data_IF_423436798106
#
_entry.id   IF_423436798106
#
_cell.length_a   1.000
_cell.length_b   1.000
_cell.length_c   1.000
_cell.angle_alpha   90.00
_cell.angle_beta   90.00
_cell.angle_gamma   90.00
#
_symmetry.space_group_name_H-M   'P 1'
#
loop_
_entity.id
_entity.type
_entity.pdbx_description
1 polymer ?
#
# COMPACT_ATOMS: atom_id res chain seq x y z
N UNK A 1 -7.82 5.11 -21.90
CA UNK A 1 -7.26 4.34 -22.33
C UNK A 1 -5.71 4.60 -21.60
N UNK A 2 -5.60 3.79 -20.39
CA UNK A 2 -4.22 3.97 -19.89
C UNK A 2 -3.05 3.53 -19.79
N UNK A 3 -2.57 4.32 -20.65
CA UNK A 3 -1.19 3.81 -21.05
C UNK A 3 -0.72 2.89 -20.18
N UNK A 4 -0.30 1.50 -20.41
CA UNK A 4 -0.41 0.58 -19.50
C UNK A 4 1.35 0.21 -19.74
N UNK A 5 1.71 1.19 -18.93
CA UNK A 5 3.30 1.68 -18.24
C UNK A 5 3.86 -0.03 -18.09
N UNK A 6 5.05 -0.05 -18.46
CA UNK A 6 6.03 -1.26 -18.31
C UNK A 6 6.02 -1.92 -17.16
N UNK A 7 6.05 -0.91 -16.47
CA UNK A 7 6.10 -0.90 -14.61
C UNK A 7 5.08 -1.25 -13.81
N UNK A 8 3.68 -0.99 -14.35
CA UNK A 8 2.31 -1.43 -14.36
C UNK A 8 2.16 -2.53 -14.46
N UNK A 9 2.17 -3.47 -15.54
CA UNK A 9 2.77 -4.67 -15.85
C UNK A 9 3.49 -5.61 -15.19
N UNK A 10 4.15 -5.33 -14.93
CA UNK A 10 5.16 -6.03 -13.87
C UNK A 10 5.07 -5.95 -12.84
N UNK A 11 4.35 -5.02 -11.72
CA UNK A 11 3.77 -4.95 -10.84
C UNK A 11 2.36 -5.78 -10.37
N UNK A 12 1.36 -6.02 -11.54
CA UNK A 12 0.75 -6.94 -11.75
C UNK A 12 1.15 -8.04 -11.83
N UNK A 13 1.93 -8.65 -12.71
CA UNK A 13 2.61 -10.05 -12.57
C UNK A 13 2.83 -10.20 -11.46
N UNK A 14 3.70 -9.62 -10.69
CA UNK A 14 3.98 -9.60 -9.35
C UNK A 14 3.01 -10.34 -8.30
N UNK A 15 1.70 -9.50 -8.09
CA UNK A 15 0.93 -9.08 -7.62
C UNK A 15 0.04 -10.93 -7.71
N UNK A 16 -0.06 -11.13 -8.80
CA UNK A 16 -0.52 -12.59 -9.04
C UNK A 16 0.15 -13.74 -8.77
N UNK A 17 1.63 -13.54 -9.43
CA UNK A 17 2.58 -14.62 -8.72
C UNK A 17 2.36 -14.48 -7.08
N UNK A 18 2.32 -13.75 -6.40
CA UNK A 18 2.14 -13.54 -4.93
C UNK A 18 1.22 -14.50 -4.35
N UNK A 19 -0.17 -14.19 -5.15
CA UNK A 19 -1.56 -14.43 -4.89
C UNK A 19 -1.48 -16.19 -5.08
N UNK A 20 -0.51 -16.49 -6.28
CA UNK A 20 -0.91 -18.10 -6.60
C UNK A 20 0.24 -18.63 -5.39
N UNK A 21 1.15 -17.75 -4.64
CA UNK A 21 2.30 -18.48 -3.58
C UNK A 21 0.85 -18.82 -2.77
N UNK A 22 0.54 -17.53 -2.34
CA UNK A 22 -0.45 -17.57 -0.81
C UNK A 22 -1.97 -19.24 -0.85
N UNK A 23 -1.76 -19.31 -2.64
CA UNK A 23 -2.88 -20.19 -2.62
C UNK A 23 -2.29 -21.82 -1.88
N UNK A 24 -0.95 -21.91 -3.28
CA UNK A 24 -0.06 -22.88 -2.41
C UNK A 24 0.23 -22.97 -1.01
N UNK A 25 0.20 -21.67 -0.06
CA UNK A 25 0.69 -21.99 1.46
C UNK A 25 -1.00 -22.30 1.52
N UNK A 26 -2.17 -22.90 0.81
CA UNK A 26 -3.73 -23.17 1.88
C UNK A 26 -3.94 -21.84 2.22
N UNK A 27 -3.78 -20.84 2.08
CA UNK A 27 -4.98 -19.60 2.88
C UNK A 27 -6.05 -19.76 1.98
N UNK A 28 -7.07 -19.57 3.24
CA UNK A 28 -8.25 -19.46 2.85
C UNK A 28 -8.85 -18.59 1.52
N UNK A 29 -9.47 -18.94 0.36
CA UNK A 29 -9.74 -18.39 -0.64
C UNK A 29 -10.47 -16.67 -0.41
N UNK A 30 -10.79 -16.73 0.62
CA UNK A 30 -11.52 -15.45 0.83
C UNK A 30 -10.29 -14.23 1.18
N UNK A 31 -9.36 -14.81 1.97
CA UNK A 31 -8.46 -14.02 2.60
C UNK A 31 -7.49 -13.62 1.26
N UNK A 32 -7.42 -14.89 0.24
CA UNK A 32 -6.60 -14.48 -1.14
C UNK A 32 -7.22 -13.25 -1.78
N UNK A 33 -8.77 -13.10 -1.99
CA UNK A 33 -9.56 -12.46 -2.88
C UNK A 33 -9.23 -11.00 -1.93
N UNK A 34 -9.71 -10.65 -0.94
CA UNK A 34 -9.45 -9.49 -0.19
C UNK A 34 -7.64 -9.18 -0.03
N UNK A 35 -6.65 -9.95 -0.16
CA UNK A 35 -5.50 -9.43 -0.47
C UNK A 35 -5.54 -8.89 -1.50
N UNK A 36 -5.58 -9.91 -2.69
CA UNK A 36 -6.00 -9.54 -4.68
C UNK A 36 -6.53 -7.96 -4.41
N UNK A 37 -7.34 -7.58 -3.96
CA UNK A 37 -8.30 -6.69 -3.65
C UNK A 37 -7.34 -5.29 -3.15
N UNK A 38 -6.82 -5.51 -2.02
CA UNK A 38 -5.70 -4.64 -1.69
C UNK A 38 -4.84 -4.16 -2.38
N UNK A 39 -4.10 -5.25 -3.01
CA UNK A 39 -2.89 -5.01 -3.64
C UNK A 39 -2.95 -3.69 -5.24
N UNK A 40 -4.88 -4.29 -5.64
CA UNK A 40 -4.85 -4.03 -7.14
C UNK A 40 -5.17 -2.11 -6.21
N UNK A 41 -5.82 -1.98 -5.43
CA UNK A 41 -5.91 -0.95 -4.42
C UNK A 41 -5.47 0.12 -4.30
N UNK A 42 -3.51 -0.62 -3.50
CA UNK A 42 -2.62 0.18 -3.61
C UNK A 42 -2.00 0.56 -4.94
N UNK A 43 -1.63 -0.07 -5.55
CA UNK A 43 -1.21 -0.09 -7.07
C UNK A 43 -2.02 1.48 -7.36
N UNK A 44 -3.35 1.80 -8.01
CA UNK A 44 -3.85 2.56 -8.42
C UNK A 44 -3.80 3.81 -7.15
N UNK A 45 -3.73 3.35 -5.95
CA UNK A 45 -3.75 4.29 -4.94
C UNK A 45 -2.39 5.09 -4.35
N UNK A 46 -1.51 4.32 -5.16
CA UNK A 46 -0.13 4.74 -4.92
C UNK A 46 0.23 6.11 -6.07
N UNK A 47 -0.40 5.76 -7.12
CA UNK A 47 0.00 6.98 -8.37
C UNK A 47 -0.68 7.97 -7.33
N UNK A 48 -2.15 8.33 -7.40
CA UNK A 48 -2.78 9.33 -6.82
C UNK A 48 -2.56 9.70 -5.51
N UNK A 49 -1.84 9.23 -4.30
CA UNK A 49 -1.15 9.76 -3.25
C UNK A 49 0.31 10.41 -3.53
N UNK A 50 0.35 9.93 -4.76
CA UNK A 50 2.07 10.87 -5.21
C UNK A 50 1.57 12.06 -5.58
N UNK A 51 0.77 12.26 -6.67
CA UNK A 51 0.05 13.12 -6.94
C UNK A 51 -0.59 14.22 -5.95
N UNK A 52 -1.01 13.64 -4.94
CA UNK A 52 -1.92 14.42 -3.99
C UNK A 52 -0.66 14.59 -2.70
N UNK A 53 0.06 14.20 -2.63
CA UNK A 53 1.58 14.76 -2.11
C UNK A 53 2.16 15.45 -2.51
N UNK A 54 2.13 16.02 -3.96
CA UNK A 54 3.07 16.85 -4.64
C UNK A 54 2.21 18.29 -4.76
N UNK A 55 0.51 18.02 -4.68
CA UNK A 55 -0.08 19.24 -5.11
C UNK A 55 -0.32 19.54 -3.24
N UNK A 56 -0.34 18.86 -2.27
CA UNK A 56 -0.12 19.20 -0.82
C UNK A 56 1.10 20.34 -0.33
N UNK A 57 2.41 19.77 -1.11
CA UNK A 57 3.04 20.45 -0.99
C UNK A 57 3.34 21.73 -1.94
N UNK A 58 2.88 21.54 -3.13
CA UNK A 58 2.68 22.75 -3.98
C UNK A 58 1.93 24.32 -3.79
N UNK A 59 0.72 23.96 -3.19
CA UNK A 59 -0.48 24.64 -2.63
C UNK A 59 -0.59 25.47 -1.12
N UNK A 60 -0.01 23.89 -0.08
CA UNK A 60 0.02 24.69 1.23
C UNK A 60 0.86 24.75 2.09
N UNK A 61 2.24 24.10 1.44
CA UNK A 61 3.62 24.69 1.65
C UNK A 61 4.51 25.19 0.56
N UNK A 62 4.53 26.51 0.18
CA UNK A 62 4.81 26.95 -0.94
C UNK A 62 6.32 27.51 -0.56
N UNK A 63 6.69 27.93 0.48
CA UNK A 63 7.86 28.06 1.50
C UNK A 63 8.81 26.78 1.11
N UNK A 64 8.65 25.16 0.94
CA UNK A 64 9.58 24.67 0.54
C UNK A 64 10.37 24.88 -1.28
N UNK A 65 9.44 25.65 -1.96
CA UNK A 65 9.96 25.80 -3.26
C UNK A 65 11.77 26.77 -3.07
N UNK A 66 12.09 27.33 -1.51
CA UNK A 66 13.28 27.67 -1.46
C UNK A 66 14.37 26.89 -0.59
N UNK A 67 13.44 25.80 -0.38
CA UNK A 67 14.84 24.29 -0.19
C UNK A 67 15.31 23.52 -0.94
N UNK A 68 16.60 23.50 -0.41
CA UNK A 68 17.57 22.31 -1.51
C UNK A 68 16.37 21.02 -2.06
N UNK A 69 16.75 20.69 -3.05
CA UNK A 69 16.34 19.16 -3.46
C UNK A 69 16.33 18.10 -2.75
N UNK A 70 17.17 18.33 -2.21
CA UNK A 70 17.00 16.83 -1.29
C UNK A 70 15.76 16.99 0.18
N UNK A 71 15.99 18.29 0.58
CA UNK A 71 15.12 18.23 1.71
C UNK A 71 13.44 18.21 1.17
N UNK A 72 13.12 18.80 0.10
CA UNK A 72 12.09 18.79 -0.33
C UNK A 72 11.80 16.79 -0.84
N UNK A 73 12.45 16.53 -1.44
CA UNK A 73 12.40 14.65 -1.27
C UNK A 73 11.93 14.31 -0.27
N UNK A 74 12.86 14.80 0.98
CA UNK A 74 12.73 13.96 2.68
C UNK A 74 11.10 14.25 2.92
N UNK A 75 10.83 15.67 2.51
CA UNK A 75 9.71 15.87 3.18
C UNK A 75 8.62 15.27 2.79
N UNK A 76 8.37 15.11 1.07
CA UNK A 76 7.31 14.31 0.32
C UNK A 76 7.32 12.79 0.50
N UNK A 77 8.67 12.28 1.24
CA UNK A 77 9.22 10.86 1.65
C UNK A 77 8.31 10.81 3.13
N UNK A 78 8.54 11.94 3.90
CA UNK A 78 7.69 11.85 5.16
C UNK A 78 6.05 11.76 4.71
N UNK A 79 5.57 12.79 4.25
CA UNK A 79 4.67 12.56 3.40
C UNK A 79 3.50 11.54 2.92
N UNK A 80 4.13 10.80 2.48
CA UNK A 80 4.22 9.27 2.11
C UNK A 80 3.74 8.46 3.12
N UNK A 81 5.19 8.39 3.89
CA UNK A 81 5.02 7.40 5.10
C UNK A 81 3.50 7.87 5.70
N UNK A 82 3.21 8.70 5.72
CA UNK A 82 2.02 9.31 6.56
C UNK A 82 0.97 8.96 6.37
N UNK A 83 0.95 9.43 5.17
CA UNK A 83 -0.33 8.71 4.19
C UNK A 83 -0.43 6.94 4.31
N UNK A 84 0.62 6.60 4.17
CA UNK A 84 0.77 5.07 3.96
C UNK A 84 0.10 4.34 5.17
N UNK A 85 0.59 4.82 6.39
CA UNK A 85 0.48 4.94 7.59
C UNK A 85 -1.79 4.78 7.76
N UNK A 86 -1.65 5.63 7.31
CA UNK A 86 -3.36 5.98 7.89
C UNK A 86 -3.81 5.35 6.89
N UNK A 87 -3.07 4.57 5.28
CA UNK A 87 -3.91 3.88 4.25
C UNK A 87 -3.81 2.17 5.21
N UNK A 88 -2.87 2.26 5.53
CA UNK A 88 -2.79 1.15 6.72
C UNK A 88 -3.65 0.74 7.49
N UNK A 89 -3.73 1.69 8.39
CA UNK A 89 -5.10 2.18 9.54
C UNK A 89 -6.19 2.20 9.06
N UNK A 90 -6.24 1.90 8.30
CA UNK A 90 -7.88 2.16 7.41
C UNK A 90 -7.97 0.75 6.66
N UNK A 91 -6.93 -0.01 6.35
CA UNK A 91 -7.31 -1.32 5.95
C UNK A 91 -7.03 -2.41 6.99
N UNK A 92 -6.44 -2.15 8.28
CA UNK A 92 -6.28 -3.24 9.54
C UNK A 92 -7.65 -2.97 9.95
N UNK A 93 -8.63 -1.52 10.28
CA UNK A 93 -9.88 -1.25 10.47
C UNK A 93 -10.97 -1.85 9.89
N UNK A 94 -10.74 -1.86 8.34
CA UNK A 94 -11.29 -2.22 7.65
C UNK A 94 -11.28 -3.91 7.65
N UNK A 95 -10.41 -4.55 7.85
CA UNK A 95 -10.51 -5.82 7.85
C UNK A 95 -11.06 -6.68 9.51
N UNK A 96 -10.72 -5.57 10.59
CA UNK A 96 -11.20 -5.67 11.73
C UNK A 96 -12.76 -5.57 11.83
N UNK A 97 -13.28 -5.05 11.09
CA UNK A 97 -15.06 -5.07 10.96
C UNK A 97 -15.46 -6.74 10.14
N UNK A 98 -14.55 -6.96 9.45
CA UNK A 98 -14.97 -8.26 9.18
C UNK A 98 -14.66 -9.73 9.74
N UNK A 99 -14.35 -9.47 11.13
CA UNK A 99 -13.71 -10.12 11.82
C UNK A 99 -12.41 -11.17 11.57
N UNK A 100 -11.60 -10.34 11.10
CA UNK A 100 -10.57 -10.46 10.37
C UNK A 100 -9.39 -9.91 11.14
N UNK A 101 -8.75 -10.46 12.23
CA UNK A 101 -7.79 -9.86 13.05
C UNK A 101 -6.75 -10.51 12.66
N UNK A 102 -6.11 -9.40 11.54
CA UNK A 102 -4.74 -9.90 11.16
C UNK A 102 -3.67 -9.56 11.97
N UNK A 103 -3.49 -8.55 13.76
CA UNK A 103 -3.01 -9.25 14.66
C UNK A 103 -2.77 -10.37 15.33
N UNK A 104 -4.29 -10.74 15.52
CA UNK A 104 -4.12 -12.01 16.42
C UNK A 104 -3.59 -13.18 15.28
N UNK A 105 -4.06 -13.19 13.71
CA UNK A 105 -3.24 -14.00 12.56
C UNK A 105 -2.20 -14.08 12.62
N UNK A 106 -0.84 -13.00 12.55
CA UNK A 106 -0.24 -12.66 13.08
C UNK A 106 0.84 -13.20 14.07
N UNK A 107 0.11 -13.26 15.19
CA UNK A 107 0.67 -13.75 16.14
C UNK A 107 0.86 -15.30 16.79
N UNK A 108 -0.45 -15.64 16.16
CA UNK A 108 -0.48 -17.13 15.99
C UNK A 108 0.62 -17.61 15.01
N UNK A 109 0.53 -16.83 13.79
CA UNK A 109 1.47 -17.61 12.67
C UNK A 109 3.01 -17.28 13.46
N UNK A 110 3.48 -16.45 14.26
CA UNK A 110 4.32 -16.24 14.97
C UNK A 110 4.74 -17.15 16.38
N UNK A 111 3.68 -17.70 17.16
CA UNK A 111 3.76 -19.12 17.42
C UNK A 111 4.09 -20.00 17.09
N UNK A 112 3.18 -20.62 16.26
CA UNK A 112 3.38 -21.99 15.23
C UNK A 112 4.95 -21.93 14.01
N UNK A 113 6.08 -20.73 14.68
CA UNK A 113 6.80 -21.02 13.99
C UNK A 113 8.31 -21.24 14.88
N UNK A 114 7.83 -21.28 16.39
CA UNK A 114 8.62 -21.69 17.46
C UNK A 114 8.25 -23.41 17.39
#
# INVERSE_FOLDING_TARGET
MIPMDKRFALRLAFVAIMLILFYQMRMHIETIALIGILFIGFIFLREKMGKAAEHILENHLPFTKKWPDWAEKALLFAIFIVLYLILKQIIYTALGFFGIDLSAIILEAMQNMQ
#
